data_IF_818273734150
#
_entry.id   IF_818273734150
#
_cell.length_a   1.000
_cell.length_b   1.000
_cell.length_c   1.000
_cell.angle_alpha   90.00
_cell.angle_beta   90.00
_cell.angle_gamma   90.00
#
_symmetry.space_group_name_H-M   'P 1'
#
loop_
_entity.id
_entity.type
_entity.pdbx_description
1 polymer ?
#
# COMPACT_ATOMS: atom_id res chain seq x y z
N UNK A 1 15.36 10.32 1.70
CA UNK A 1 14.85 9.81 3.60
C UNK A 1 13.40 10.78 3.72
N UNK A 2 12.76 11.57 2.72
CA UNK A 2 11.39 11.99 2.56
C UNK A 2 10.26 10.99 2.32
N UNK A 3 10.35 10.25 1.70
CA UNK A 3 8.96 9.01 1.19
C UNK A 3 9.10 7.86 2.59
N UNK A 4 9.77 7.63 2.81
CA UNK A 4 9.58 6.83 3.96
C UNK A 4 8.62 7.20 5.37
N UNK A 5 9.09 8.76 5.45
CA UNK A 5 8.93 9.56 6.54
C UNK A 5 6.90 9.57 6.38
N UNK A 6 6.63 10.23 5.30
CA UNK A 6 5.44 10.41 4.33
C UNK A 6 4.29 9.15 4.77
N UNK A 7 4.55 8.05 4.35
CA UNK A 7 4.56 7.11 4.69
C UNK A 7 3.57 6.65 6.14
N UNK A 8 5.12 6.96 6.90
CA UNK A 8 4.77 6.51 7.78
C UNK A 8 4.12 7.74 9.60
N UNK A 9 3.91 8.68 8.68
CA UNK A 9 3.13 9.82 9.10
C UNK A 9 1.95 9.88 8.72
N UNK A 10 1.49 9.31 7.75
CA UNK A 10 -0.18 9.14 6.97
C UNK A 10 -0.05 7.55 8.00
N UNK A 11 0.25 6.69 7.70
CA UNK A 11 -0.20 5.54 8.63
C UNK A 11 -0.36 5.76 10.25
N UNK A 12 0.38 6.54 10.76
CA UNK A 12 -0.14 7.42 12.43
C UNK A 12 -1.27 7.99 12.36
N UNK A 13 -1.54 8.88 11.54
CA UNK A 13 -2.64 9.86 11.18
C UNK A 13 -3.69 8.94 11.07
N UNK A 14 -3.72 8.21 10.13
CA UNK A 14 -4.95 7.02 9.71
C UNK A 14 -5.47 6.03 11.36
N UNK A 15 -4.41 5.71 11.99
CA UNK A 15 -4.89 5.15 13.36
C UNK A 15 -5.49 6.25 14.23
N UNK A 16 -4.67 7.36 14.16
CA UNK A 16 -5.26 8.15 15.11
C UNK A 16 -6.83 8.89 14.69
N UNK A 17 -6.96 8.97 14.05
CA UNK A 17 -7.98 9.45 13.27
C UNK A 17 -9.14 8.32 13.51
N UNK A 18 -8.83 6.91 12.81
CA UNK A 18 -10.20 6.00 13.56
C UNK A 18 -9.91 5.49 14.76
N UNK A 19 -8.92 5.99 15.55
CA UNK A 19 -9.33 5.64 17.16
C UNK A 19 -10.43 6.65 17.55
N UNK A 20 -9.89 7.86 17.33
CA UNK A 20 -10.85 9.11 17.44
C UNK A 20 -12.06 8.86 17.13
N UNK A 21 -12.09 8.42 15.91
CA UNK A 21 -14.15 8.35 15.02
C UNK A 21 -14.50 6.75 16.14
N UNK A 22 -13.89 6.15 16.54
CA UNK A 22 -13.93 5.15 17.05
C UNK A 22 -14.71 5.48 18.64
N UNK A 23 -14.18 6.69 19.09
CA UNK A 23 -13.92 6.88 20.62
C UNK A 23 -14.72 7.84 20.73
N UNK A 24 -15.56 8.53 19.83
CA UNK A 24 -16.18 9.63 19.83
C UNK A 24 -17.60 8.95 18.87
N UNK A 25 -18.40 7.88 19.09
CA UNK A 25 -19.07 7.08 18.11
C UNK A 25 -19.52 7.65 17.10
N UNK A 26 -18.49 8.32 16.01
CA UNK A 26 -19.06 8.75 14.82
C UNK A 26 -19.08 7.80 14.22
N UNK A 27 -19.38 6.69 13.79
CA UNK A 27 -19.46 5.56 13.00
C UNK A 27 -20.44 4.46 13.16
N UNK A 28 -21.81 5.35 12.85
CA UNK A 28 -23.23 4.48 12.90
C UNK A 28 -23.59 3.60 12.04
N UNK A 29 -22.10 3.26 11.35
CA UNK A 29 -22.04 2.19 9.91
C UNK A 29 -21.84 1.03 10.84
N UNK A 30 -21.54 0.97 12.13
CA UNK A 30 -21.07 -0.09 13.41
C UNK A 30 -22.16 -0.67 13.65
N UNK A 31 -23.66 -0.13 13.41
CA UNK A 31 -25.01 -0.42 13.54
C UNK A 31 -25.56 -1.01 12.63
N UNK A 32 -25.52 -0.28 11.60
CA UNK A 32 -26.19 -0.51 10.22
C UNK A 32 -25.66 -1.15 8.90
N UNK A 33 -24.01 -1.57 8.91
CA UNK A 33 -23.82 -2.18 7.83
C UNK A 33 -22.30 -2.79 8.50
N UNK A 34 -22.22 -3.66 9.76
CA UNK A 34 -21.34 -3.45 10.80
C UNK A 34 -20.23 -4.85 9.81
N UNK A 35 -20.61 -5.96 9.16
CA UNK A 35 -19.90 -6.89 8.15
C UNK A 35 -18.75 -5.87 7.19
N UNK A 36 -19.36 -4.90 6.54
CA UNK A 36 -18.89 -3.77 5.27
C UNK A 36 -18.07 -3.19 6.30
N UNK A 37 -18.27 -2.60 7.39
CA UNK A 37 -17.60 -1.48 8.11
C UNK A 37 -16.49 -2.18 9.03
N UNK A 38 -16.59 -3.73 9.06
CA UNK A 38 -15.86 -4.41 10.16
C UNK A 38 -14.34 -4.42 8.48
N UNK A 39 -14.52 -4.79 7.74
CA UNK A 39 -13.37 -5.21 6.55
C UNK A 39 -12.96 -3.82 6.38
N UNK A 40 -13.77 -2.66 5.98
CA UNK A 40 -13.38 -1.34 5.81
C UNK A 40 -12.55 -1.39 7.17
N UNK A 41 -12.41 -1.28 8.01
CA UNK A 41 -11.69 -0.94 9.36
C UNK A 41 -10.47 -2.13 9.13
N UNK A 42 -10.73 -3.37 9.04
CA UNK A 42 -9.26 -4.43 8.38
C UNK A 42 -8.29 -3.21 7.26
N UNK A 43 -9.01 -3.11 6.49
CA UNK A 43 -8.37 -2.67 4.98
C UNK A 43 -7.33 -0.95 5.70
N UNK A 44 -8.09 -0.44 6.22
CA UNK A 44 -7.45 0.77 7.01
C UNK A 44 -6.26 0.64 7.72
N UNK A 45 -6.82 -0.70 8.76
CA UNK A 45 -5.11 -1.33 9.90
C UNK A 45 -4.85 -1.42 9.15
N UNK A 46 -4.63 -2.77 7.86
CA UNK A 46 -3.28 -3.07 7.27
C UNK A 46 -2.86 -1.71 6.54
N UNK A 47 -3.39 -0.76 5.62
CA UNK A 47 -2.46 0.18 5.19
C UNK A 47 -1.99 0.69 6.24
N UNK A 48 -2.37 1.41 7.28
CA UNK A 48 -1.13 1.88 8.68
C UNK A 48 -0.20 1.23 8.47
N UNK A 49 -0.82 0.18 9.08
CA UNK A 49 0.48 -0.61 9.68
C UNK A 49 1.80 -1.25 8.58
N UNK A 50 1.34 -1.24 7.22
CA UNK A 50 2.18 -1.66 6.50
C UNK A 50 2.81 -0.45 6.12
N UNK A 51 2.27 0.85 5.96
CA UNK A 51 3.07 2.13 5.81
C UNK A 51 4.03 2.57 7.12
N UNK A 52 3.54 2.13 8.26
CA UNK A 52 4.53 2.20 9.56
C UNK A 52 5.83 1.60 9.15
N UNK A 53 5.33 -0.21 8.84
CA UNK A 53 6.07 -1.15 8.97
C UNK A 53 7.48 -1.01 7.78
N UNK A 54 7.12 -0.21 7.09
CA UNK A 54 7.46 0.35 5.78
C UNK A 54 8.65 1.37 5.79
N UNK A 55 8.11 2.19 6.40
CA UNK A 55 9.05 3.29 7.09
C UNK A 55 9.76 3.32 7.80
N UNK A 56 9.43 2.32 9.42
CA UNK A 56 10.97 1.86 9.89
C UNK A 56 11.40 0.54 9.20
N UNK A 57 11.28 0.02 8.32
CA UNK A 57 12.24 -0.71 7.68
C UNK A 57 13.32 -0.50 6.61
N UNK A 58 12.86 0.89 6.12
CA UNK A 58 13.65 2.13 5.76
C UNK A 58 14.76 2.28 5.85
N UNK A 59 13.94 2.84 7.13
CA UNK A 59 14.91 3.65 8.48
C UNK A 59 16.03 2.49 8.81
N UNK A 60 16.07 1.14 9.10
CA UNK A 60 17.13 0.35 8.70
C UNK A 60 17.30 -0.44 8.17
N UNK A 61 17.26 0.10 6.99
CA UNK A 61 17.86 -0.41 5.59
C UNK A 61 17.46 -2.18 5.11
N UNK A 62 16.41 -2.20 5.59
CA UNK A 62 15.98 -3.48 5.15
C UNK A 62 15.79 -3.84 3.86
N UNK A 63 16.04 -4.89 3.13
CA UNK A 63 15.61 -5.66 1.65
C UNK A 63 14.90 -5.40 1.79
N UNK A 64 13.62 -5.68 2.17
CA UNK A 64 11.98 -5.52 2.07
C UNK A 64 10.93 -4.58 2.15
N UNK A 65 11.89 -3.04 2.51
CA UNK A 65 11.03 -2.11 2.78
C UNK A 65 11.12 -1.36 1.60
N UNK A 66 11.76 -1.67 0.94
CA UNK A 66 11.56 -1.11 -0.42
C UNK A 66 10.16 -1.15 -1.12
N UNK A 67 10.09 -2.71 -1.41
CA UNK A 67 9.15 -3.48 -1.84
C UNK A 67 8.03 -3.08 -1.12
N UNK A 68 7.71 -3.35 -0.01
CA UNK A 68 6.45 -2.96 0.89
C UNK A 68 6.07 -1.56 0.87
N UNK A 69 7.33 -0.79 1.07
CA UNK A 69 6.80 0.20 0.59
C UNK A 69 5.97 1.13 -0.33
N UNK A 70 6.19 0.47 -1.58
CA UNK A 70 5.39 0.58 -2.48
C UNK A 70 3.96 0.07 -2.41
N UNK A 71 4.23 -1.05 -1.98
CA UNK A 71 2.25 -1.92 -1.92
C UNK A 71 1.90 -1.20 -0.52
N UNK A 72 2.44 -0.67 0.38
CA UNK A 72 1.64 0.57 1.72
C UNK A 72 1.57 1.55 0.70
N UNK A 73 2.43 2.40 -0.21
CA UNK A 73 1.72 3.57 -0.76
C UNK A 73 0.47 3.07 -1.76
N UNK A 74 0.43 1.73 -2.54
CA UNK A 74 -0.72 1.41 -3.31
C UNK A 74 -1.91 1.52 -2.14
N UNK A 75 -1.65 0.65 -1.57
CA UNK A 75 -3.30 0.59 -0.27
C UNK A 75 -3.41 2.00 0.34
N UNK A 76 -2.70 3.03 0.65
CA UNK A 76 -2.65 4.31 0.77
C UNK A 76 -3.64 5.24 0.12
N UNK A 77 -3.15 5.13 -1.51
CA UNK A 77 -3.54 5.63 -2.72
C UNK A 77 -5.11 5.13 -2.32
N UNK A 78 -5.24 4.08 -2.75
CA UNK A 78 -6.41 3.48 -2.46
C UNK A 78 -7.43 3.93 -1.47
N UNK A 79 -7.18 3.90 -0.48
CA UNK A 79 -7.37 4.45 1.09
C UNK A 79 -8.06 5.75 0.86
N UNK A 80 -7.73 7.02 0.32
CA UNK A 80 -7.40 8.23 0.35
C UNK A 80 -8.26 8.94 -0.78
N UNK A 81 -8.36 7.90 -2.06
CA UNK A 81 -9.42 8.24 -2.76
C UNK A 81 -10.89 7.90 -2.80
N UNK A 82 -10.85 6.57 -1.76
CA UNK A 82 -12.09 6.21 -1.25
C UNK A 82 -12.93 7.05 -0.44
N UNK A 83 -11.78 7.26 0.71
CA UNK A 83 -12.43 8.25 1.82
C UNK A 83 -13.21 9.72 1.07
N UNK A 84 -12.06 10.13 -0.12
CA UNK A 84 -12.40 11.49 -1.04
C UNK A 84 -13.65 11.15 -1.69
N UNK A 85 -14.01 10.07 -2.28
CA UNK A 85 -15.73 9.57 -2.62
C UNK A 85 -16.92 9.16 -1.81
N UNK A 86 -16.59 9.18 -0.46
CA UNK A 86 -17.01 8.89 0.42
C UNK A 86 -18.16 10.16 0.98
N UNK A 87 -16.80 11.02 1.23
CA UNK A 87 -17.14 12.24 2.05
C UNK A 87 -17.72 13.26 0.90
N UNK A 88 -17.35 13.11 -0.67
CA UNK A 88 -18.19 13.58 -1.87
C UNK A 88 -19.98 13.47 -1.61
N UNK A 89 -20.09 12.30 -1.55
CA UNK A 89 -21.31 12.05 -1.26
C UNK A 89 -22.20 12.31 0.29
N UNK A 90 -21.10 12.56 1.00
CA UNK A 90 -21.99 13.03 2.51
C UNK A 90 -22.17 14.63 2.62
N UNK A 91 -21.59 15.15 1.25
CA UNK A 91 -21.14 16.69 1.05
C UNK A 91 -20.35 17.64 2.50
N UNK A 92 -20.11 16.85 2.65
CA UNK A 92 -18.52 17.40 4.26
C UNK A 92 -17.42 18.11 3.41
N UNK A 93 -17.81 19.08 3.15
CA UNK A 93 -16.48 19.92 2.30
C UNK A 93 -15.00 20.25 2.88
N UNK A 94 -15.13 20.01 4.26
CA UNK A 94 -13.64 20.12 5.02
C UNK A 94 -13.20 18.43 4.85
N UNK A 95 -13.74 17.31 4.85
CA UNK A 95 -13.24 16.48 4.60
C UNK A 95 -12.58 16.03 2.87
N UNK A 96 -13.98 16.41 2.31
CA UNK A 96 -13.40 16.16 0.63
C UNK A 96 -12.27 17.08 0.31
N UNK A 97 -11.92 18.23 1.00
CA UNK A 97 -10.78 19.10 0.44
C UNK A 97 -9.48 17.98 0.82
N UNK A 98 -9.70 17.87 2.67
CA UNK A 98 -8.61 17.08 3.02
C UNK A 98 -7.83 15.73 2.48
N UNK A 99 -9.36 15.35 2.11
CA UNK A 99 -8.95 13.47 1.04
C UNK A 99 -8.55 13.81 -0.19
N UNK A 100 -9.05 15.12 -0.88
CA UNK A 100 -8.41 15.31 -2.37
C UNK A 100 -7.01 15.59 -1.85
N UNK A 101 -6.39 16.50 -1.20
CA UNK A 101 -5.11 16.38 -0.79
C UNK A 101 -4.06 15.78 -0.76
N UNK A 102 -4.80 14.71 0.09
CA UNK A 102 -4.19 13.61 0.51
C UNK A 102 -4.07 12.87 -0.59
N UNK A 103 -4.71 12.53 -1.30
CA UNK A 103 -4.63 11.38 -2.70
C UNK A 103 -3.91 12.37 -3.57
N UNK A 104 -3.73 14.14 -4.08
CA UNK A 104 -2.76 14.50 -4.78
C UNK A 104 -1.41 14.20 -3.82
N UNK A 105 -0.70 14.41 -2.71
CA UNK A 105 0.17 14.13 -2.44
C UNK A 105 0.79 12.93 -2.20
N UNK A 106 -0.31 12.28 -2.32
CA UNK A 106 -0.03 10.43 -2.25
C UNK A 106 1.03 9.70 -3.54
N UNK A 107 -0.21 11.10 -4.76
CA UNK A 107 -0.05 10.48 -6.18
C UNK A 107 1.53 11.27 -6.65
N UNK A 108 1.72 12.44 -6.07
CA UNK A 108 2.78 12.79 -6.35
C UNK A 108 4.07 12.56 -5.61
N UNK A 109 4.19 12.16 -4.37
CA UNK A 109 5.25 11.35 -4.20
C UNK A 109 5.29 10.12 -4.83
N UNK A 110 4.46 9.09 -5.41
CA UNK A 110 4.51 8.06 -6.28
C UNK A 110 5.67 8.26 -7.48
N UNK A 111 4.69 10.11 -8.17
CA UNK A 111 5.01 10.53 -9.35
C UNK A 111 6.36 10.88 -9.83
N UNK A 112 6.58 11.92 -8.32
CA UNK A 112 7.63 12.53 -8.58
C UNK A 112 9.02 12.16 -7.78
N UNK A 113 8.45 11.49 -6.40
CA UNK A 113 9.88 11.45 -5.31
C UNK A 113 10.48 10.20 -5.41
N UNK A 114 9.16 9.09 -6.14
CA UNK A 114 9.25 7.47 -5.71
C UNK A 114 9.84 7.17 -7.43
N UNK A 115 8.77 7.79 -8.18
CA UNK A 115 9.28 7.15 -9.53
C UNK A 115 9.49 5.57 -10.50
N UNK A 116 8.23 4.86 -9.58
CA UNK A 116 8.54 3.40 -9.93
C UNK A 116 8.67 3.09 -11.36
N UNK A 117 9.67 1.96 -11.71
CA UNK A 117 9.98 1.20 -12.56
C UNK A 117 9.55 -0.13 -13.09
N UNK A 118 8.81 0.10 -14.13
CA UNK A 118 8.39 -1.77 -14.78
C UNK A 118 8.01 -2.25 -13.54
N UNK A 119 8.55 -3.51 -12.81
CA UNK A 119 8.13 -4.41 -12.42
C UNK A 119 7.58 -3.58 -10.45
N UNK A 120 7.85 -2.08 -10.81
CA UNK A 120 7.76 -1.73 -9.02
C UNK A 120 6.19 -0.67 -9.18
N UNK A 121 5.91 -0.66 -10.33
CA UNK A 121 4.36 -0.43 -10.88
C UNK A 121 3.16 -1.71 -10.13
N UNK A 122 3.80 -2.95 -10.80
CA UNK A 122 2.69 -4.23 -9.92
C UNK A 122 2.64 -4.11 -8.61
N UNK A 123 3.88 -3.74 -7.97
CA UNK A 123 3.45 -3.62 -6.37
C UNK A 123 2.74 -2.54 -5.84
N UNK A 124 2.81 -1.62 -6.71
CA UNK A 124 1.54 -0.61 -6.34
C UNK A 124 0.07 -1.03 -6.65
N UNK A 125 -0.13 -1.87 -7.72
CA UNK A 125 -1.16 -1.92 -8.21
C UNK A 125 -1.78 -2.82 -7.35
N UNK A 126 -0.95 -4.10 -6.57
CA UNK A 126 -1.31 -5.15 -6.37
C UNK A 126 -1.62 -4.45 -4.59
N UNK A 127 -1.27 -3.06 -4.18
CA UNK A 127 -1.36 -2.27 -3.08
C UNK A 127 -2.83 -2.14 -3.10
N UNK A 128 -3.18 -1.43 -4.39
CA UNK A 128 -4.60 -0.65 -4.65
C UNK A 128 -5.82 -2.07 -5.00
N UNK A 129 -5.14 -3.29 -5.32
CA UNK A 129 -6.43 -4.44 -5.65
C UNK A 129 -6.29 -4.72 -3.97
N UNK A 130 -5.53 -5.05 -3.34
CA UNK A 130 -5.19 -5.73 -2.49
C UNK A 130 -6.50 -5.02 -1.29
N UNK A 131 -6.56 -3.83 -0.99
CA UNK A 131 -7.26 -2.79 -0.45
C UNK A 131 -8.97 -3.04 -0.79
N UNK A 132 -8.99 -2.77 -2.58
CA UNK A 132 -10.23 -2.67 -2.84
C UNK A 132 -10.79 -4.30 -2.83
N UNK A 133 -10.55 -5.39 -3.33
CA UNK A 133 -10.60 -6.60 -2.68
C UNK A 133 -11.15 -6.70 -1.85
N UNK A 134 -10.34 -6.44 -0.67
CA UNK A 134 -11.00 -6.75 0.91
C UNK A 134 -12.13 -6.25 1.31
N UNK A 135 -12.37 -4.61 0.82
CA UNK A 135 -13.53 -3.62 1.02
C UNK A 135 -14.60 -4.52 0.29
N UNK A 136 -14.35 -5.16 -0.95
CA UNK A 136 -15.53 -5.34 -1.73
C UNK A 136 -16.03 -6.62 -1.24
N UNK A 137 -15.43 -7.95 -0.41
CA UNK A 137 -15.51 -8.77 0.59
C UNK A 137 -16.79 -8.59 1.69
N UNK A 138 -16.27 -7.33 1.96
CA UNK A 138 -17.39 -7.18 3.04
C UNK A 138 -18.49 -6.15 2.50
N UNK A 139 -18.72 -5.90 1.42
CA UNK A 139 -19.97 -5.44 0.75
C UNK A 139 -20.96 -6.26 0.74
N UNK A 140 -20.47 -7.41 0.02
CA UNK A 140 -21.20 -8.56 -0.91
C UNK A 140 -21.53 -9.42 0.37
N UNK A 141 -20.63 -9.54 1.42
CA UNK A 141 -20.80 -10.19 2.65
C UNK A 141 -21.85 -9.53 3.45
N UNK A 142 -21.83 -8.22 3.45
CA UNK A 142 -23.15 -7.58 4.00
C UNK A 142 -24.69 -7.84 3.36
N UNK A 143 -24.20 -8.09 1.94
CA UNK A 143 -25.80 -8.12 0.86
C UNK A 143 -26.14 -9.72 1.06
N UNK A 144 -25.46 -10.71 1.92
CA UNK A 144 -25.59 -12.02 1.81
C UNK A 144 -25.30 -12.46 0.47
N UNK A 145 -24.47 -11.94 -0.72
CA UNK A 145 -24.39 -12.32 -2.26
C UNK A 145 -23.19 -12.89 -2.01
N UNK A 146 -23.27 -14.45 -1.70
CA UNK A 146 -21.94 -15.43 -1.63
C UNK A 146 -21.35 -15.42 -2.33
N UNK A 147 -21.76 -15.82 -3.69
CA UNK A 147 -20.96 -15.65 -5.06
C UNK A 147 -20.11 -14.85 -5.19
N UNK A 148 -20.01 -13.31 -5.50
CA UNK A 148 -19.43 -12.55 -5.28
C UNK A 148 -18.05 -12.57 -3.82
N UNK A 149 -18.61 -12.47 -2.49
CA UNK A 149 -18.30 -12.59 -1.76
C UNK A 149 -16.93 -13.49 -1.57
N UNK A 150 -17.33 -14.96 -2.10
CA UNK A 150 -16.37 -15.88 -2.70
C UNK A 150 -15.56 -15.87 -3.29
N UNK A 151 -15.56 -14.80 -4.62
CA UNK A 151 -15.05 -14.52 -5.81
C UNK A 151 -14.37 -13.67 -5.20
N UNK A 152 -14.07 -12.69 -4.42
CA UNK A 152 -13.53 -11.54 -4.35
C UNK A 152 -12.56 -11.75 -2.93
N UNK A 153 -13.12 -12.90 -1.90
CA UNK A 153 -12.26 -13.47 -1.29
C UNK A 153 -11.19 -13.94 -1.70
N UNK A 154 -11.13 -15.00 -3.06
CA UNK A 154 -10.48 -15.77 -3.45
C UNK A 154 -9.05 -14.54 -4.19
N UNK A 155 -9.69 -13.52 -4.65
CA UNK A 155 -8.98 -12.83 -5.32
C UNK A 155 -7.80 -12.16 -4.19
N UNK A 156 -8.46 -11.50 -3.17
CA UNK A 156 -8.21 -10.96 -2.08
C UNK A 156 -7.33 -11.85 -1.67
N UNK A 157 -7.06 -13.28 -1.55
CA UNK A 157 -5.71 -14.40 -1.42
C UNK A 157 -4.74 -14.42 -2.23
N UNK A 158 -5.36 -14.12 -3.57
CA UNK A 158 -4.46 -14.57 -4.94
C UNK A 158 -3.70 -13.26 -4.58
N UNK A 159 -3.95 -12.23 -4.58
CA UNK A 159 -3.24 -10.65 -4.33
C UNK A 159 -2.55 -10.59 -3.49
N UNK A 160 -2.45 -10.80 -2.37
CA UNK A 160 -2.01 -10.93 -1.37
C UNK A 160 -0.53 -11.97 -0.96
N UNK A 161 -0.81 -13.09 -1.72
CA UNK A 161 0.10 -14.13 -2.36
C UNK A 161 0.82 -14.03 -3.38
N UNK A 162 0.54 -13.01 -4.35
CA UNK A 162 1.53 -12.17 -5.20
C UNK A 162 2.10 -11.18 -4.40
N UNK A 163 1.86 -10.46 -4.25
CA UNK A 163 2.63 -9.43 -2.94
C UNK A 163 3.68 -10.34 -2.20
N UNK A 164 3.39 -11.09 -1.44
CA UNK A 164 4.59 -11.83 -0.57
C UNK A 164 5.40 -12.23 -1.51
N UNK A 165 5.01 -13.37 -2.53
CA UNK A 165 5.80 -13.54 -3.73
C UNK A 165 6.94 -12.44 -4.28
N UNK A 166 6.17 -11.57 -4.77
CA UNK A 166 6.77 -10.27 -5.30
C UNK A 166 7.51 -9.77 -4.44
N UNK A 167 7.81 -9.06 -3.33
CA UNK A 167 8.71 -9.24 -2.35
C UNK A 167 9.75 -10.29 -1.81
N UNK A 168 9.70 -11.33 -1.92
CA UNK A 168 10.47 -11.93 -1.45
C UNK A 168 11.51 -12.39 -2.89
N UNK A 169 10.85 -12.59 -3.89
CA UNK A 169 11.68 -12.72 -4.90
C UNK A 169 12.92 -11.27 -5.42
N UNK A 170 11.99 -10.43 -4.83
CA UNK A 170 13.09 -8.83 -5.09
C UNK A 170 14.05 -9.07 -3.76
N UNK A 171 14.10 -9.34 -2.76
CA UNK A 171 15.23 -10.13 -1.75
C UNK A 171 16.23 -10.86 -2.52
N UNK A 172 15.69 -12.32 -3.19
CA UNK A 172 16.64 -13.09 -3.83
C UNK A 172 17.67 -12.50 -4.89
N UNK A 173 16.74 -11.62 -5.82
CA UNK A 173 17.83 -10.75 -6.67
C UNK A 173 18.97 -9.69 -6.15
N UNK A 174 18.46 -9.13 -4.95
CA UNK A 174 19.38 -8.63 -3.73
C UNK A 174 20.62 -9.52 -3.53
N UNK A 175 19.92 -10.45 -2.89
CA UNK A 175 21.35 -10.92 -2.47
C UNK A 175 22.04 -11.99 -3.27
N UNK A 176 21.86 -12.27 -4.39
CA UNK A 176 22.82 -12.75 -5.42
C UNK A 176 23.75 -11.54 -5.90
N UNK A 177 23.32 -10.52 -6.29
CA UNK A 177 23.94 -9.19 -6.85
C UNK A 177 25.13 -9.20 -5.88
N UNK A 178 24.84 -9.58 -4.11
CA UNK A 178 25.93 -9.45 -3.67
C UNK A 178 26.69 -10.33 -3.47
N UNK A 179 26.55 -11.73 -4.06
CA UNK A 179 27.53 -12.91 -3.68
C UNK A 179 28.32 -13.22 -5.11
N UNK A 180 28.06 -12.62 -6.14
CA UNK A 180 28.46 -12.61 -7.49
C UNK A 180 29.72 -11.32 -7.23
N UNK A 181 30.93 -11.82 -7.18
CA UNK A 181 31.91 -11.07 -6.87
C UNK A 181 32.47 -10.09 -8.02
N UNK A 182 32.52 -9.13 -8.01
CA UNK A 182 33.05 -8.41 -9.33
C UNK A 182 33.77 -8.89 -9.93
N UNK A 183 33.16 -9.34 -11.45
CA UNK A 183 34.82 -10.00 -12.07
C UNK A 183 35.75 -9.55 -12.14
N UNK A 184 36.79 -9.49 -11.93
CA UNK A 184 37.92 -9.06 -12.07
C UNK A 184 38.52 -8.11 -13.46
N UNK A 185 38.64 -6.37 -13.52
CA UNK A 185 38.48 -5.91 -14.55
C UNK A 185 39.48 -6.72 -15.68
N UNK A 186 39.04 -7.07 -16.55
CA UNK A 186 39.85 -7.65 -18.09
C UNK A 186 41.13 -6.96 -18.26
N UNK A 187 42.35 -7.24 -17.65
CA UNK A 187 43.03 -6.61 -17.87
C UNK A 187 44.11 -6.71 -19.28
N UNK A 188 43.34 -7.29 -20.34
CA UNK A 188 43.83 -7.48 -21.79
C UNK A 188 43.04 -6.13 -22.74
N UNK A 189 43.49 -5.34 -22.47
CA UNK A 189 43.91 -4.08 -23.91
C UNK A 189 44.73 -3.37 -23.39
N UNK A 190 46.12 -4.10 -23.25
CA UNK A 190 47.21 -3.79 -23.37
C UNK A 190 47.24 -3.28 -25.16
N UNK A 191 47.44 -2.32 -25.21
CA UNK A 191 48.02 -2.08 -26.65
C UNK A 191 49.15 -2.62 -27.24
N UNK A 192 49.26 -3.39 -28.17
CA UNK A 192 50.75 -3.75 -28.69
C UNK A 192 51.05 -2.63 -29.72
N UNK A 193 52.39 -2.12 -29.13
CA UNK A 193 52.79 -1.44 -29.86
C UNK A 193 53.41 -1.88 -31.40
N UNK A 194 53.41 -1.17 -32.53
CA UNK A 194 53.71 -1.70 -33.79
C UNK A 194 55.45 -2.06 -34.03
#
# INVERSE_FOLDING_TARGET
MFPPLYAGLMGVALLGMWAMFLATGQTPELKTTPVRFTLHLVAEGLTALACIIAARGWSAQRWWAAPLYLVAMGLLLYAVLQAAGYFIEQQEPVFITMFVLFTALTGGVLGWLVKPQGREWLLVFLGTMLYATVQTVGVFAQERDWVPTVMFSLLATLTLLATVLLIRSAAALKGEKMRTPASPPRQNERKLPG
#
